data_IF_358491677392
#
_entry.id   IF_358491677392
#
_cell.length_a   1.000
_cell.length_b   1.000
_cell.length_c   1.000
_cell.angle_alpha   90.00
_cell.angle_beta   90.00
_cell.angle_gamma   90.00
#
_symmetry.space_group_name_H-M   'P 1'
#
loop_
_entity.id
_entity.type
_entity.pdbx_description
1 polymer ?
#
# COMPACT_ATOMS: atom_id res chain seq x y z
N UNK A 1 -10.60 17.24 5.26
CA UNK A 1 -10.46 15.93 4.44
C UNK A 1 -9.01 15.33 5.02
N UNK A 2 -8.93 13.63 5.17
CA UNK A 2 -7.77 13.27 5.71
C UNK A 2 -6.51 13.51 4.90
N UNK A 3 -5.25 13.76 5.10
CA UNK A 3 -3.94 13.58 4.08
C UNK A 3 -3.11 13.15 4.88
N UNK A 4 -2.18 12.11 4.20
CA UNK A 4 -1.05 11.49 4.49
C UNK A 4 0.17 11.48 3.64
N UNK A 5 1.12 11.11 4.26
CA UNK A 5 2.53 11.35 3.41
C UNK A 5 3.18 10.10 3.16
N UNK A 6 2.17 8.40 3.05
CA UNK A 6 2.77 7.15 2.77
C UNK A 6 1.34 6.45 2.35
N UNK A 7 1.83 5.26 1.10
CA UNK A 7 0.52 4.94 0.48
C UNK A 7 1.48 3.72 0.47
N UNK A 8 0.58 2.70 0.34
CA UNK A 8 0.57 1.36 0.04
C UNK A 8 -0.51 0.76 -1.25
N UNK A 9 0.25 0.33 -2.65
CA UNK A 9 -0.64 0.53 -3.93
C UNK A 9 -0.71 -0.89 -3.86
N UNK A 10 -1.41 -2.28 -4.24
CA UNK A 10 -1.29 -2.96 -5.36
C UNK A 10 -2.38 -2.45 -6.28
N UNK A 11 -1.83 -2.83 -7.90
CA UNK A 11 -2.05 -3.47 -9.11
C UNK A 11 -2.27 -4.76 -9.84
N UNK A 12 -3.37 -4.92 -9.87
CA UNK A 12 -3.91 -6.67 -9.97
C UNK A 12 -4.64 -6.78 -11.35
N UNK A 13 -4.33 -6.70 -12.16
CA UNK A 13 -5.80 -6.51 -12.91
C UNK A 13 -6.04 -7.91 -13.73
N UNK A 14 -6.98 -8.31 -14.31
CA UNK A 14 -7.66 -9.75 -14.39
C UNK A 14 -6.59 -10.12 -16.05
N UNK A 15 -5.83 -10.74 -15.64
CA UNK A 15 -5.43 -11.35 -16.81
C UNK A 15 -3.91 -10.98 -16.60
N UNK A 16 -3.12 -10.51 -15.57
CA UNK A 16 -2.09 -10.09 -15.41
C UNK A 16 -2.18 -8.58 -15.75
N UNK A 17 -1.01 -8.00 -15.29
CA UNK A 17 -0.44 -6.71 -15.64
C UNK A 17 0.57 -6.59 -16.89
N UNK A 18 0.64 -5.94 -17.78
CA UNK A 18 1.24 -6.23 -18.91
C UNK A 18 2.43 -4.94 -18.77
N UNK A 19 3.25 -5.39 -19.83
CA UNK A 19 4.43 -4.91 -19.87
C UNK A 19 4.51 -3.38 -19.96
N UNK A 20 3.68 -2.75 -20.68
CA UNK A 20 3.35 -1.46 -20.72
C UNK A 20 2.42 -0.78 -20.03
N UNK A 21 1.64 -1.36 -18.82
CA UNK A 21 1.51 -0.94 -17.36
C UNK A 21 2.56 -0.55 -16.41
N UNK A 22 3.67 -2.03 -16.74
CA UNK A 22 4.50 -1.69 -15.66
C UNK A 22 5.26 -0.81 -15.84
N UNK A 23 5.83 -0.57 -16.98
CA UNK A 23 6.27 0.55 -18.07
C UNK A 23 6.25 2.16 -17.35
N UNK A 24 4.53 2.08 -17.51
CA UNK A 24 4.36 3.53 -17.38
C UNK A 24 4.18 3.67 -15.81
N UNK A 25 3.77 2.81 -14.88
CA UNK A 25 3.78 2.61 -13.21
C UNK A 25 5.43 3.01 -13.01
N UNK A 26 6.20 2.71 -13.44
CA UNK A 26 7.52 2.55 -13.16
C UNK A 26 8.07 3.69 -13.41
N UNK A 27 7.86 4.40 -14.68
CA UNK A 27 8.09 5.92 -15.11
C UNK A 27 6.93 7.21 -14.09
N UNK A 28 5.77 6.64 -13.81
CA UNK A 28 5.28 7.87 -12.91
C UNK A 28 6.16 7.79 -11.40
N UNK A 29 6.95 6.63 -11.26
CA UNK A 29 7.54 6.42 -9.93
C UNK A 29 8.81 7.04 -9.79
N UNK A 30 9.82 7.35 -10.81
CA UNK A 30 11.01 7.77 -10.93
C UNK A 30 11.15 8.83 -9.99
N UNK A 31 10.57 10.17 -10.03
CA UNK A 31 10.60 11.08 -9.26
C UNK A 31 10.00 11.21 -7.83
N UNK A 32 9.98 10.01 -7.13
CA UNK A 32 9.35 9.75 -6.16
C UNK A 32 9.84 9.08 -5.18
N UNK A 33 9.83 8.98 -4.02
CA UNK A 33 10.35 7.73 -3.20
C UNK A 33 9.12 6.27 -3.18
N UNK A 34 9.59 5.68 -3.04
CA UNK A 34 8.74 4.40 -3.58
C UNK A 34 9.84 3.28 -3.55
N UNK A 35 8.95 1.86 -3.30
CA UNK A 35 9.83 0.33 -2.93
C UNK A 35 8.49 0.06 -3.61
N UNK A 36 8.83 -0.71 -5.15
CA UNK A 36 8.00 -1.52 -6.03
C UNK A 36 8.37 -2.95 -6.27
N UNK A 37 7.95 -3.90 -6.42
CA UNK A 37 8.23 -5.56 -6.23
C UNK A 37 6.70 -5.72 -7.70
N UNK A 38 7.30 -6.20 -8.71
CA UNK A 38 6.49 -7.56 -9.21
C UNK A 38 6.62 -8.59 -9.05
N UNK A 39 5.32 -8.65 -9.15
CA UNK A 39 4.97 -10.61 -8.51
C UNK A 39 4.54 -11.07 -9.68
N UNK A 40 5.37 -12.44 -9.77
CA UNK A 40 4.71 -13.09 -10.89
C UNK A 40 4.41 -14.67 -10.34
N UNK A 41 3.02 -14.80 -9.35
CA UNK A 41 2.71 -15.75 -8.91
C UNK A 41 1.53 -16.30 -9.96
N UNK A 42 1.82 -17.06 -10.10
CA UNK A 42 0.62 -18.45 -11.12
C UNK A 42 0.54 -17.44 -12.43
N UNK A 43 -0.87 -17.34 -12.52
CA UNK A 43 -1.15 -16.77 -14.10
C UNK A 43 -1.28 -15.69 -13.96
N UNK A 44 -1.20 -14.85 -12.61
CA UNK A 44 -1.71 -13.74 -12.49
C UNK A 44 -0.46 -12.51 -12.05
N UNK A 45 0.11 -11.82 -12.86
CA UNK A 45 1.55 -10.95 -13.08
C UNK A 45 1.08 -9.81 -12.29
N UNK A 46 1.20 -9.41 -10.70
CA UNK A 46 0.57 -7.82 -10.17
C UNK A 46 1.90 -7.32 -9.63
N UNK A 47 1.86 -6.17 -9.83
CA UNK A 47 2.82 -5.20 -8.68
C UNK A 47 2.39 -4.46 -7.31
N UNK A 48 3.05 -4.95 -6.48
CA UNK A 48 3.14 -3.79 -5.37
C UNK A 48 4.26 -2.72 -5.61
N UNK A 49 3.55 -1.79 -4.23
CA UNK A 49 4.55 -0.60 -4.16
C UNK A 49 4.33 0.31 -2.75
N UNK A 50 5.02 0.50 -2.43
CA UNK A 50 4.77 1.99 -1.11
C UNK A 50 5.38 3.21 -1.97
N UNK A 51 4.74 4.00 -1.34
CA UNK A 51 4.87 5.59 -1.96
C UNK A 51 5.51 6.46 -0.24
N UNK A 52 6.54 7.32 -0.53
CA UNK A 52 6.28 8.36 0.65
C UNK A 52 6.64 9.64 0.10
N UNK A 53 5.89 10.61 0.27
CA UNK A 53 5.86 12.33 0.10
C UNK A 53 6.16 13.02 1.15
N UNK A 54 6.59 14.31 0.48
CA UNK A 54 7.48 15.20 1.62
C UNK A 54 6.16 16.17 1.80
N UNK A 55 5.33 15.84 1.10
CA UNK A 55 4.09 17.12 0.99
C UNK A 55 2.63 16.39 1.19
N UNK A 56 2.03 15.89 2.39
CA UNK A 56 0.79 15.26 2.27
C UNK A 56 0.02 15.51 1.34
N UNK A 57 -0.71 14.42 0.84
CA UNK A 57 -1.52 13.98 0.09
C UNK A 57 -2.82 13.17 0.01
N UNK A 58 -3.82 13.07 -0.16
CA UNK A 58 -5.11 12.61 0.03
C UNK A 58 -5.06 11.05 -0.94
N UNK A 59 -5.71 10.13 -0.07
CA UNK A 59 -5.69 8.77 -0.82
C UNK A 59 -6.45 8.81 -1.70
N UNK A 60 -7.65 9.14 -1.90
CA UNK A 60 -8.15 9.23 -2.93
C UNK A 60 -7.72 10.01 -4.06
N UNK A 61 -6.67 10.95 -4.32
CA UNK A 61 -5.42 11.52 -5.39
C UNK A 61 -4.90 10.20 -5.91
N UNK A 62 -4.09 9.74 -4.79
CA UNK A 62 -3.10 8.52 -5.79
C UNK A 62 -3.79 7.73 -6.19
N UNK A 63 -5.25 7.15 -5.41
CA UNK A 63 -6.12 5.90 -6.74
C UNK A 63 -6.43 6.50 -8.00
N UNK A 64 -6.67 7.76 -8.13
CA UNK A 64 -7.24 8.30 -9.26
C UNK A 64 -5.73 8.52 -10.34
N UNK A 65 -5.18 8.60 -9.87
CA UNK A 65 -3.97 8.67 -10.83
C UNK A 65 -3.62 7.49 -10.88
N UNK A 66 -3.23 6.25 -10.15
CA UNK A 66 -2.72 5.21 -10.56
C UNK A 66 -4.10 4.49 -11.23
N UNK A 67 -5.52 4.51 -11.29
CA UNK A 67 -6.26 4.31 -12.04
C UNK A 67 -6.65 4.92 -13.46
N UNK A 68 -5.60 5.69 -13.66
CA UNK A 68 -5.65 6.81 -15.26
C UNK A 68 -4.46 6.02 -15.62
N UNK A 69 -3.52 5.71 -15.19
CA UNK A 69 -2.41 4.92 -15.65
C UNK A 69 -2.91 3.75 -16.27
N UNK A 70 -3.77 3.22 -15.61
CA UNK A 70 -3.93 1.48 -15.04
C UNK A 70 -4.70 1.52 -16.43
N UNK A 71 -5.91 2.67 -16.75
CA UNK A 71 -6.91 2.19 -17.63
C UNK A 71 -6.56 3.18 -19.22
N UNK A 72 -5.13 3.93 -19.61
CA UNK A 72 -4.24 3.87 -20.41
C UNK A 72 -3.68 2.98 -21.03
N UNK A 73 -3.11 1.75 -20.32
CA UNK A 73 -2.73 1.18 -20.75
C UNK A 73 -3.30 -0.36 -20.46
N UNK A 74 -4.60 -0.39 -20.51
CA UNK A 74 -5.16 -1.76 -20.36
C UNK A 74 -6.70 -1.44 -20.92
N UNK A 75 -6.45 -1.53 -22.52
CA UNK A 75 -8.20 -1.26 -23.25
C UNK A 75 -9.17 -2.35 -22.98
N UNK A 76 -9.35 -3.30 -22.20
CA UNK A 76 -10.28 -3.62 -21.55
C UNK A 76 -10.85 -3.22 -20.14
N UNK A 77 -10.36 -2.58 -20.10
CA UNK A 77 -10.80 -1.55 -18.76
C UNK A 77 -12.05 -0.58 -18.84
N UNK A 78 -12.52 -1.52 -17.64
CA UNK A 78 -14.08 -0.94 -16.93
C UNK A 78 -14.23 -0.05 -15.33
N UNK A 79 -14.54 0.40 -15.37
CA UNK A 79 -15.46 0.70 -13.95
C UNK A 79 -15.35 -0.53 -12.91
N UNK A 80 -15.81 -1.59 -13.77
CA UNK A 80 -15.68 -2.72 -12.29
C UNK A 80 -14.73 -3.03 -12.27
N UNK A 81 -13.61 -3.21 -13.05
CA UNK A 81 -12.04 -3.39 -13.11
C UNK A 81 -11.59 -2.61 -12.35
N UNK A 82 -11.65 -1.06 -12.47
CA UNK A 82 -11.45 -0.05 -11.65
C UNK A 82 -11.56 -0.30 -10.29
N UNK A 83 -12.36 -0.57 -9.55
CA UNK A 83 -12.65 -1.21 -8.26
C UNK A 83 -12.35 -2.50 -7.32
N UNK A 84 -11.84 -3.10 -8.57
CA UNK A 84 -11.16 -4.29 -7.70
C UNK A 84 -9.57 -4.43 -8.00
N UNK A 85 -9.26 -3.92 -9.33
CA UNK A 85 -7.88 -4.11 -9.67
C UNK A 85 -6.78 -3.26 -9.19
N UNK A 86 -7.29 -2.13 -8.91
CA UNK A 86 -6.52 -0.96 -7.98
C UNK A 86 -7.10 -0.95 -6.55
N UNK A 87 -6.24 -0.54 -5.38
CA UNK A 87 -6.11 -1.41 -3.84
C UNK A 87 -5.25 0.14 -3.89
N UNK A 88 -5.71 1.35 -3.10
CA UNK A 88 -4.45 2.13 -2.47
C UNK A 88 -5.20 2.47 -1.09
N UNK A 89 -4.12 2.11 0.16
CA UNK A 89 -4.59 2.06 1.58
C UNK A 89 -3.17 3.39 1.92
N UNK A 90 -3.54 3.53 3.38
CA UNK A 90 -2.16 4.55 3.84
C UNK A 90 -1.88 3.67 4.64
N UNK A 91 -0.14 4.06 4.62
CA UNK A 91 0.82 2.95 4.91
C UNK A 91 1.07 4.04 6.64
N UNK A 92 0.73 3.09 7.61
CA UNK A 92 1.36 3.28 8.86
C UNK A 92 2.40 3.18 9.72
N UNK A 93 3.04 2.27 9.03
CA UNK A 93 4.60 1.75 9.43
C UNK A 93 5.36 1.27 8.23
N UNK A 94 6.20 0.60 8.83
CA UNK A 94 7.33 0.29 7.70
C UNK A 94 7.02 -1.41 7.28
N UNK A 95 5.52 -1.77 8.24
CA UNK A 95 5.53 -3.70 8.14
C UNK A 95 4.91 -3.90 6.41
N UNK A 96 4.62 -2.55 5.88
CA UNK A 96 4.40 -3.10 3.99
C UNK A 96 5.68 -3.04 3.73
N UNK A 97 6.54 -2.49 3.76
CA UNK A 97 7.49 -2.26 3.38
C UNK A 97 8.70 -3.64 3.26
N UNK A 98 8.34 -4.10 5.13
CA UNK A 98 9.22 -5.33 5.46
C UNK A 98 8.55 -6.05 4.26
N UNK A 99 6.99 -6.73 4.89
CA UNK A 99 6.38 -7.36 3.47
C UNK A 99 6.84 -7.61 1.95
N UNK A 100 6.91 -6.34 1.66
CA UNK A 100 7.15 -6.60 -0.08
C UNK A 100 9.31 -6.90 -0.01
N UNK A 101 10.17 -7.07 0.55
CA UNK A 101 11.29 -7.22 1.14
C UNK A 101 11.28 -8.52 1.50
N UNK A 102 10.57 -8.99 1.89
CA UNK A 102 10.20 -10.67 2.46
C UNK A 102 9.95 -11.22 1.52
N UNK A 103 9.04 -10.82 0.58
CA UNK A 103 8.23 -11.86 -0.64
C UNK A 103 9.23 -11.45 -1.61
N UNK A 104 10.18 -10.45 -1.67
CA UNK A 104 11.15 -10.66 -2.82
C UNK A 104 12.24 -11.99 -2.55
N UNK A 105 12.40 -12.12 -1.55
CA UNK A 105 13.80 -12.95 -0.85
C UNK A 105 13.15 -14.55 -1.17
N UNK A 106 12.04 -14.46 -0.80
CA UNK A 106 11.33 -15.89 -1.23
C UNK A 106 11.21 -16.40 -2.74
N UNK A 107 11.37 -16.12 -3.37
CA UNK A 107 11.47 -16.20 -4.68
C UNK A 107 12.89 -16.24 -5.67
N UNK A 108 13.39 -17.42 -6.03
CA UNK A 108 14.18 -17.42 -6.84
C UNK A 108 14.69 -16.25 -7.86
N UNK A 109 13.77 -15.50 -8.21
CA UNK A 109 13.87 -14.45 -9.10
C UNK A 109 13.62 -13.35 -8.56
N UNK A 110 14.84 -12.40 -8.23
CA UNK A 110 14.32 -11.22 -7.47
C UNK A 110 13.25 -9.77 -8.16
N UNK A 111 12.31 -10.00 -7.49
CA UNK A 111 11.46 -8.77 -8.53
C UNK A 111 11.04 -7.45 -8.06
N UNK A 112 11.83 -6.80 -7.14
CA UNK A 112 12.30 -5.48 -7.32
C UNK A 112 12.11 -4.46 -8.63
N UNK A 113 10.79 -4.11 -9.09
CA UNK A 113 11.37 -3.20 -10.18
C UNK A 113 12.32 -1.93 -10.16
N UNK A 114 12.14 -1.28 -9.03
CA UNK A 114 13.08 -0.34 -8.64
C UNK A 114 12.84 0.05 -6.86
N UNK A 115 13.52 1.17 -6.37
CA UNK A 115 13.56 1.32 -5.20
C UNK A 115 14.52 3.14 -5.19
N UNK A 116 13.45 3.86 -3.99
CA UNK A 116 14.09 4.95 -3.98
C UNK A 116 13.41 5.44 -2.40
N UNK A 117 14.10 4.48 -1.60
CA UNK A 117 13.25 4.55 -0.06
C UNK A 117 14.06 6.03 0.62
N UNK A 118 12.95 7.25 1.42
CA UNK A 118 13.97 7.72 2.18
C UNK A 118 15.30 7.74 3.28
N UNK A 119 16.04 8.17 3.78
CA UNK A 119 16.64 8.24 4.57
C UNK A 119 15.97 7.41 6.03
N UNK A 120 14.85 8.33 6.50
CA UNK A 120 14.20 8.42 7.20
C UNK A 120 12.81 7.80 7.33
N UNK A 121 12.28 6.57 6.63
CA UNK A 121 10.90 6.47 6.66
C UNK A 121 9.92 6.73 7.68
N UNK A 122 10.13 6.74 9.28
CA UNK A 122 9.24 7.20 10.32
C UNK A 122 8.59 8.42 10.04
N UNK A 123 9.31 9.38 9.68
CA UNK A 123 9.31 10.94 9.83
C UNK A 123 7.48 10.73 8.73
N UNK A 124 7.36 10.38 7.88
CA UNK A 124 6.60 9.77 7.00
C UNK A 124 5.11 9.42 7.03
N UNK A 125 5.16 8.90 9.06
CA UNK A 125 3.73 7.93 9.34
C UNK A 125 3.07 9.07 10.32
N UNK A 126 1.84 8.68 10.90
CA UNK A 126 1.34 9.27 11.66
C UNK A 126 2.00 9.15 13.01
N UNK A 127 2.13 10.23 13.91
CA UNK A 127 2.59 10.32 15.18
C UNK A 127 1.47 9.89 16.26
N UNK A 128 2.12 9.24 17.28
CA UNK A 128 1.27 8.40 18.41
C UNK A 128 -0.20 9.24 18.95
N UNK A 129 0.11 10.41 18.82
CA UNK A 129 -1.05 11.49 19.01
C UNK A 129 -2.23 11.45 17.90
N UNK A 130 -1.69 11.80 16.46
CA UNK A 130 -2.71 11.05 15.36
C UNK A 130 -3.09 10.39 15.30
N UNK A 131 -2.33 9.14 15.66
CA UNK A 131 -3.08 7.30 15.70
C UNK A 131 -3.99 7.38 17.00
N UNK A 132 -3.90 7.82 17.93
CA UNK A 132 -4.30 8.12 19.28
C UNK A 132 -5.95 8.87 19.11
N UNK A 133 -6.34 9.65 18.02
CA UNK A 133 -7.06 10.57 17.46
C UNK A 133 -8.04 9.47 15.96
N UNK A 134 -7.52 9.11 15.64
CA UNK A 134 -7.68 8.28 14.61
C UNK A 134 -8.26 7.01 15.39
N UNK A 135 -7.89 6.10 15.91
CA UNK A 135 -8.37 5.16 17.34
C UNK A 135 -9.62 5.50 18.10
N UNK A 136 -10.02 6.72 18.45
CA UNK A 136 -10.84 7.30 18.76
C UNK A 136 -12.40 7.17 18.27
N UNK A 137 -12.16 7.68 17.01
CA UNK A 137 -13.20 7.97 15.61
C UNK A 137 -13.31 6.87 14.91
N UNK A 138 -12.64 6.01 15.26
CA UNK A 138 -12.81 4.62 14.70
C UNK A 138 -13.55 3.92 15.60
N UNK A 139 -13.03 3.68 16.81
CA UNK A 139 -14.21 3.02 17.95
C UNK A 139 -15.70 3.62 18.58
N UNK A 140 -15.25 5.22 17.93
CA UNK A 140 -16.95 5.71 18.53
C UNK A 140 -18.05 5.20 17.12
N UNK A 141 -17.30 5.18 15.59
CA UNK A 141 -18.35 4.66 14.76
C UNK A 141 -18.79 3.54 14.51
N UNK A 142 -18.05 2.54 15.29
CA UNK A 142 -18.39 0.75 14.95
C UNK A 142 -17.62 0.34 16.22
N UNK A 143 -18.68 -0.40 17.23
CA UNK A 143 -17.87 -1.34 18.44
C UNK A 143 -17.00 -2.67 17.45
N UNK A 144 -17.34 -3.17 16.73
CA UNK A 144 -16.82 -4.17 15.91
C UNK A 144 -15.14 -3.69 15.48
N UNK A 145 -15.00 -2.28 15.47
CA UNK A 145 -13.63 -1.96 15.19
C UNK A 145 -12.65 -1.84 16.42
N UNK A 146 -13.56 -1.34 17.69
CA UNK A 146 -12.90 -1.56 19.11
C UNK A 146 -12.56 -3.41 18.86
N UNK A 147 -13.16 -4.19 19.48
CA UNK A 147 -12.63 -5.78 18.90
C UNK A 147 -11.37 -5.81 18.03
N UNK A 148 -11.39 -5.54 16.44
CA UNK A 148 -10.16 -5.85 15.49
C UNK A 148 -8.80 -4.85 16.13
N UNK A 149 -9.53 -3.30 16.79
CA UNK A 149 -8.13 -2.69 17.80
C UNK A 149 -7.02 -3.60 18.99
N UNK A 150 -8.08 -4.09 19.65
CA UNK A 150 -7.81 -4.88 20.28
C UNK A 150 -6.62 -5.80 20.31
N UNK A 151 -7.48 -6.66 18.86
CA UNK A 151 -6.04 -7.95 18.65
C UNK A 151 -5.29 -7.04 18.10
N UNK A 152 -5.53 -6.37 17.11
CA UNK A 152 -3.99 -5.31 16.58
C UNK A 152 -3.00 -5.31 17.48
N UNK A 153 -3.14 -4.60 18.47
CA UNK A 153 -2.49 -3.88 19.75
C UNK A 153 -1.85 -5.97 20.31
N UNK A 154 -2.22 -6.18 20.24
CA UNK A 154 -1.58 -7.61 20.67
C UNK A 154 -0.82 -8.36 19.82
N UNK A 155 -1.58 -7.90 18.27
CA UNK A 155 -0.21 -8.40 17.35
C UNK A 155 0.71 -7.81 17.35
N UNK A 156 0.79 -6.51 17.15
CA UNK A 156 1.93 -5.34 17.29
C UNK A 156 2.91 -5.92 18.18
N UNK A 157 2.67 -5.94 19.61
CA UNK A 157 3.37 -6.26 20.56
C UNK A 157 4.16 -7.97 20.46
N UNK A 158 3.34 -8.69 19.80
CA UNK A 158 4.48 -9.80 19.13
C UNK A 158 5.47 -9.73 18.48
N UNK A 159 5.07 -8.82 16.96
CA UNK A 159 5.68 -8.39 16.14
C UNK A 159 6.64 -7.23 16.64
N UNK A 160 6.77 -6.65 17.76
CA UNK A 160 7.64 -5.24 17.53
C UNK A 160 7.38 -4.40 16.66
N UNK A 161 6.33 -4.06 16.29
CA UNK A 161 5.95 -3.33 15.05
C UNK A 161 5.25 -1.77 15.97
N UNK A 162 5.05 -0.78 15.62
CA UNK A 162 5.32 0.00 15.50
C UNK A 162 4.18 0.96 14.89
N UNK A 163 2.79 1.82 15.50
CA UNK A 163 2.32 2.42 14.31
C UNK A 163 0.90 2.13 14.35
N UNK A 164 -0.46 2.84 13.73
CA UNK A 164 -1.46 2.56 13.69
C UNK A 164 -2.38 1.43 13.22
N UNK A 165 -3.16 1.13 13.66
CA UNK A 165 -4.02 -0.03 12.88
C UNK A 165 -4.55 0.23 11.54
N UNK A 166 -4.13 -0.75 10.96
CA UNK A 166 -4.78 -1.12 9.49
C UNK A 166 -5.46 -2.17 9.22
N UNK A 167 -7.00 -1.66 8.64
CA UNK A 167 -7.67 -3.54 8.21
C UNK A 167 -6.50 -3.90 7.10
N UNK A 168 -5.82 -3.60 6.48
CA UNK A 168 -4.62 -4.37 5.42
C UNK A 168 -3.89 -5.39 5.73
N UNK A 169 -3.29 -4.97 7.00
CA UNK A 169 -2.06 -5.47 8.08
C UNK A 169 -2.68 -6.58 8.55
N UNK A 170 -3.98 -6.60 9.30
CA UNK A 170 -4.91 -7.82 9.80
C UNK A 170 -4.68 -8.83 8.17
N UNK A 171 -5.53 -8.43 7.53
CA UNK A 171 -5.80 -9.40 6.70
C UNK A 171 -4.99 -10.18 5.60
N UNK A 172 -3.73 -9.68 5.84
CA UNK A 172 -2.46 -10.20 5.35
C UNK A 172 -1.99 -11.28 6.46
N UNK A 173 -2.32 -11.11 7.70
CA UNK A 173 -2.03 -11.91 8.79
C UNK A 173 -3.08 -13.47 9.27
N UNK A 174 -4.46 -13.24 8.38
CA UNK A 174 -5.67 -13.90 8.94
C UNK A 174 -5.70 -14.69 7.40
#
# INVERSE_FOLDING_TARGET
MSTFRSFAVTYRPRGGITDEAVQALHKWLQDKYYFAVLEKQLDERHIHFQLWFDEPKRRVDIDKQVKRIAKRTNHTWDDAQAKVSVLVKVAYNDWYLYYLQENDLKTDDPNILGQNIPGDTVDYYPSEEEDAKMKARATAKDPFYHELMEKWEIFKEERELTGPFSLRDIALYL
#
